data_IF_944954758429
#
_entry.id   IF_944954758429
#
_cell.length_a   1.000
_cell.length_b   1.000
_cell.length_c   1.000
_cell.angle_alpha   90.00
_cell.angle_beta   90.00
_cell.angle_gamma   90.00
#
_symmetry.space_group_name_H-M   'P 1'
#
loop_
_entity.id
_entity.type
_entity.pdbx_description
1 polymer ?
#
# COMPACT_ATOMS: atom_id res chain seq x y z
N UNK A 1 10.30 -11.86 0.67
CA UNK A 1 9.97 -11.31 1.82
C UNK A 1 10.10 -9.87 2.59
N UNK A 2 9.75 -8.91 2.58
CA UNK A 2 9.54 -7.55 3.27
C UNK A 2 9.53 -7.44 4.00
N UNK A 3 10.17 -7.11 5.49
CA UNK A 3 10.10 -7.23 7.05
C UNK A 3 9.36 -5.98 7.65
N UNK A 4 8.44 -5.69 8.22
CA UNK A 4 8.03 -4.46 8.70
C UNK A 4 6.62 -4.29 7.62
N UNK A 5 6.87 -4.38 6.69
CA UNK A 5 5.15 -4.02 6.03
C UNK A 5 5.55 -3.09 5.51
N UNK A 6 6.62 -2.46 4.91
CA UNK A 6 6.67 -1.16 4.44
C UNK A 6 7.22 -1.00 2.99
N UNK A 7 6.83 -0.86 2.05
CA UNK A 7 7.04 -0.56 0.44
C UNK A 7 8.05 -0.21 0.39
N UNK A 8 9.42 -0.57 -0.08
CA UNK A 8 11.03 0.63 -0.50
C UNK A 8 10.35 0.79 -1.86
N UNK A 9 11.51 2.00 -2.73
CA UNK A 9 11.72 1.78 -4.13
C UNK A 9 11.95 0.57 -4.69
N UNK A 10 12.77 0.10 -4.38
CA UNK A 10 13.50 -1.25 -4.93
C UNK A 10 12.19 -2.99 -4.86
N UNK A 11 11.38 -2.60 -3.41
CA UNK A 11 10.60 -3.66 -3.79
C UNK A 11 9.68 -3.20 -4.38
N UNK A 12 9.23 -1.88 -4.59
CA UNK A 12 7.88 -1.80 -5.58
C UNK A 12 8.92 -2.37 -6.72
N UNK A 13 9.53 -1.82 -7.44
CA UNK A 13 10.09 -1.68 -8.49
C UNK A 13 10.05 -3.52 -9.01
N UNK A 14 10.65 -4.32 -7.81
CA UNK A 14 10.82 -5.69 -7.61
C UNK A 14 9.13 -5.94 -8.22
N UNK A 15 8.21 -5.53 -7.22
CA UNK A 15 6.93 -6.12 -7.22
C UNK A 15 6.11 -5.92 -9.07
N UNK A 16 6.29 -4.56 -9.13
CA UNK A 16 5.87 -4.46 -10.24
C UNK A 16 6.63 -5.42 -11.61
N UNK A 17 7.56 -5.22 -11.26
CA UNK A 17 8.54 -6.08 -12.29
C UNK A 17 7.47 -7.67 -12.60
N UNK A 18 7.70 -8.27 -11.07
CA UNK A 18 7.07 -9.43 -10.99
C UNK A 18 5.57 -9.75 -11.42
N UNK A 19 4.51 -8.57 -11.19
CA UNK A 19 3.08 -8.58 -11.61
C UNK A 19 3.04 -8.51 -13.08
N UNK A 20 3.60 -7.76 -14.13
CA UNK A 20 4.72 -7.58 -15.25
C UNK A 20 4.27 -8.58 -15.86
N UNK A 21 5.52 -9.65 -15.19
CA UNK A 21 5.95 -11.34 -15.80
C UNK A 21 4.81 -12.38 -15.63
N UNK A 22 3.84 -12.05 -14.68
CA UNK A 22 2.72 -13.12 -14.44
C UNK A 22 1.86 -12.76 -15.26
N UNK A 23 1.09 -11.50 -15.69
CA UNK A 23 0.48 -11.20 -16.94
C UNK A 23 0.60 -11.54 -18.23
N UNK A 24 2.30 -11.28 -18.33
CA UNK A 24 2.15 -11.63 -19.49
C UNK A 24 2.49 -13.19 -19.88
N UNK A 25 2.52 -13.87 -18.96
CA UNK A 25 2.73 -15.67 -18.86
C UNK A 25 1.23 -16.39 -18.71
N UNK A 26 0.13 -15.00 -18.09
CA UNK A 26 -0.89 -15.51 -17.80
C UNK A 26 -1.47 -16.61 -16.33
N UNK A 27 -0.14 -16.04 -15.59
CA UNK A 27 -0.47 -16.39 -13.97
C UNK A 27 -0.98 -15.92 -13.52
N UNK A 28 -2.44 -16.59 -12.26
CA UNK A 28 -2.79 -15.62 -11.38
C UNK A 28 -2.05 -15.49 -10.49
N UNK A 29 -2.55 -14.32 -9.68
CA UNK A 29 -1.90 -13.81 -8.36
C UNK A 29 -1.97 -14.01 -7.78
N UNK A 30 -1.77 -14.21 -6.28
CA UNK A 30 -2.01 -14.11 -5.17
C UNK A 30 -1.31 -13.36 -4.27
N UNK A 31 -2.10 -12.44 -3.51
CA UNK A 31 -1.69 -10.43 -2.69
C UNK A 31 -1.27 -11.42 -1.36
N UNK A 32 -0.41 -11.15 -0.77
CA UNK A 32 -0.58 -11.80 0.75
C UNK A 32 -0.34 -10.13 1.59
N UNK A 33 -1.31 -9.72 1.75
CA UNK A 33 -1.02 -8.17 2.38
C UNK A 33 -0.33 -8.04 3.77
N UNK A 34 0.51 -7.80 3.90
CA UNK A 34 0.41 -7.35 5.75
C UNK A 34 1.32 -5.69 5.16
N UNK A 35 0.78 -4.93 4.93
CA UNK A 35 1.62 -3.67 4.16
C UNK A 35 1.10 -2.59 5.49
N UNK A 36 1.95 -1.61 5.88
CA UNK A 36 2.00 -0.92 6.56
C UNK A 36 1.94 0.66 5.62
N UNK A 37 2.68 0.56 4.48
CA UNK A 37 2.49 1.86 3.71
C UNK A 37 3.66 1.75 2.40
N UNK A 38 4.35 2.88 1.57
CA UNK A 38 5.25 3.08 1.38
C UNK A 38 5.95 3.71 2.29
N UNK A 39 7.55 3.64 2.18
CA UNK A 39 8.35 4.62 2.96
C UNK A 39 8.33 5.86 2.35
N UNK A 40 8.06 7.06 3.15
CA UNK A 40 8.25 8.49 3.47
C UNK A 40 9.43 9.06 3.69
N UNK A 41 9.77 10.56 3.06
CA UNK A 41 11.30 11.11 3.50
C UNK A 41 11.62 11.27 2.39
N UNK A 42 12.29 12.54 2.24
CA UNK A 42 13.16 13.38 1.66
C UNK A 42 14.01 12.37 0.70
N UNK A 43 14.86 11.62 1.46
CA UNK A 43 15.90 10.20 0.64
C UNK A 43 14.91 9.74 0.21
N UNK A 44 13.71 8.82 0.34
CA UNK A 44 12.88 7.81 -0.19
C UNK A 44 12.47 8.40 -1.40
N UNK A 45 12.44 9.79 -1.41
CA UNK A 45 11.75 10.81 -2.97
C UNK A 45 12.66 10.42 -3.43
N UNK A 46 13.88 11.55 -3.26
CA UNK A 46 15.35 11.34 -4.50
C UNK A 46 15.86 9.82 -4.73
N UNK A 47 15.17 8.91 -4.23
CA UNK A 47 15.76 7.65 -4.60
C UNK A 47 14.46 7.03 -5.56
N UNK A 48 13.05 7.25 -5.47
CA UNK A 48 12.15 7.45 -6.85
C UNK A 48 11.39 6.59 -6.37
N UNK A 49 11.12 6.38 -5.12
CA UNK A 49 9.75 5.69 -4.23
C UNK A 49 8.33 6.12 -5.18
N UNK A 50 8.19 7.17 -5.09
CA UNK A 50 6.79 8.07 -5.92
C UNK A 50 6.58 6.98 -7.64
N UNK A 51 7.68 7.27 -7.95
CA UNK A 51 7.66 6.56 -9.24
C UNK A 51 8.12 5.28 -9.60
N UNK A 52 8.78 4.51 -8.35
CA UNK A 52 8.98 3.04 -8.67
C UNK A 52 7.71 2.78 -8.17
N UNK A 53 6.68 3.15 -6.69
CA UNK A 53 5.17 3.23 -6.37
C UNK A 53 4.49 3.02 -7.05
N UNK A 54 4.03 4.15 -8.30
CA UNK A 54 3.39 4.10 -9.18
C UNK A 54 3.47 3.48 -10.53
N UNK A 55 4.78 2.98 -10.90
CA UNK A 55 4.83 1.71 -11.58
C UNK A 55 4.42 0.21 -10.83
N UNK A 56 4.12 0.15 -9.44
CA UNK A 56 3.59 -0.68 -9.03
C UNK A 56 2.61 -0.85 -9.39
N UNK A 57 1.31 0.01 -8.59
CA UNK A 57 0.09 0.48 -8.78
C UNK A 57 -0.47 0.58 -10.14
N UNK A 58 0.40 1.29 -11.23
CA UNK A 58 0.11 0.76 -13.05
C UNK A 58 -0.41 -0.48 -13.14
N UNK A 59 1.17 -1.67 -12.74
CA UNK A 59 1.22 -3.18 -12.85
C UNK A 59 -0.06 -3.80 -12.57
N UNK A 60 -0.85 -3.56 -11.21
CA UNK A 60 -1.52 -4.10 -10.62
C UNK A 60 -2.84 -3.68 -10.92
N UNK A 61 -3.40 -2.75 -11.60
CA UNK A 61 -4.13 -1.72 -12.33
C UNK A 61 -4.76 -2.23 -13.42
N UNK A 62 -3.95 -2.49 -14.58
CA UNK A 62 -3.44 -3.27 -15.82
C UNK A 62 -3.75 -4.84 -15.94
N UNK A 63 -3.17 -5.69 -14.88
CA UNK A 63 -3.18 -6.58 -15.04
C UNK A 63 -4.20 -7.36 -15.19
N UNK A 64 -4.56 -8.18 -16.27
CA UNK A 64 -5.77 -8.91 -16.67
C UNK A 64 -5.74 -10.39 -16.24
N UNK A 65 -4.50 -10.88 -15.26
CA UNK A 65 -5.20 -12.16 -14.45
C UNK A 65 -5.37 -12.06 -13.58
N UNK A 66 -6.42 -13.29 -13.36
CA UNK A 66 -7.30 -13.27 -11.57
C UNK A 66 -6.63 -13.18 -10.95
N UNK A 67 -6.63 -12.12 -10.01
CA UNK A 67 -6.13 -11.92 -8.70
C UNK A 67 -6.70 -12.41 -7.05
N UNK A 68 -6.18 -12.22 -6.25
CA UNK A 68 -6.94 -13.25 -4.89
C UNK A 68 -5.99 -12.01 -3.78
N UNK A 69 -6.61 -12.12 -3.17
CA UNK A 69 -5.93 -10.96 -2.01
C UNK A 69 -6.24 -11.64 -0.66
N UNK A 70 -5.59 -11.18 0.36
CA UNK A 70 -5.46 -12.51 1.21
C UNK A 70 -5.11 -10.95 2.58
N UNK A 71 -5.56 -10.79 3.01
CA UNK A 71 -4.84 -9.43 4.11
C UNK A 71 -4.69 -10.34 5.54
N UNK A 72 -3.54 -10.31 5.55
CA UNK A 72 -3.21 -11.34 6.82
C UNK A 72 -2.44 -10.29 8.05
N UNK A 73 -2.54 -9.31 8.00
CA UNK A 73 -2.14 -8.15 9.01
C UNK A 73 -2.26 -6.85 8.63
N UNK A 74 -1.95 -6.00 8.71
CA UNK A 74 -1.96 -4.58 8.10
C UNK A 74 -2.64 -3.83 6.91
N UNK A 75 -2.85 -3.28 6.29
CA UNK A 75 -3.61 -2.86 5.31
C UNK A 75 -4.06 -1.63 5.30
N UNK A 76 -3.26 -0.46 5.07
CA UNK A 76 -2.81 0.99 4.98
C UNK A 76 -2.42 1.66 4.06
N UNK A 77 -3.52 2.69 3.96
CA UNK A 77 -3.25 3.82 2.46
C UNK A 77 -2.80 3.43 1.25
N UNK A 78 -2.17 3.84 0.60
CA UNK A 78 -1.60 3.71 -0.38
C UNK A 78 -1.02 2.18 -0.98
N UNK A 79 -0.89 1.56 0.31
CA UNK A 79 -0.23 0.48 0.09
C UNK A 79 -0.96 -0.74 -0.02
N UNK A 80 -2.35 -0.67 0.80
CA UNK A 80 -3.56 -1.30 0.20
C UNK A 80 -4.01 -1.40 -1.35
N UNK A 81 -3.62 -0.29 -2.50
CA UNK A 81 -4.05 -0.28 -3.43
C UNK A 81 -2.77 -1.01 -4.09
N UNK A 82 -1.68 -0.62 -3.93
CA UNK A 82 -0.33 -1.39 -4.55
C UNK A 82 -0.75 -2.81 -4.69
N UNK A 83 -0.81 -3.44 -3.14
CA UNK A 83 -1.29 -4.73 -3.22
C UNK A 83 -2.39 -5.58 -3.31
N UNK A 84 -2.99 -4.49 -4.71
CA UNK A 84 -4.61 -5.14 -4.78
C UNK A 84 -5.47 -5.28 -4.00
N UNK A 85 -6.01 -3.84 -3.60
CA UNK A 85 -6.78 -3.91 -2.72
C UNK A 85 -8.16 -3.34 -3.33
N UNK A 86 -9.23 -3.54 -2.87
CA UNK A 86 -11.04 -3.68 -3.57
C UNK A 86 -10.53 -2.58 -4.85
N UNK A 87 -10.03 -1.42 -4.69
CA UNK A 87 -10.46 -0.41 -5.97
C UNK A 87 -10.29 -1.05 -7.37
N UNK A 88 -9.15 -2.28 -7.16
CA UNK A 88 -8.65 -3.09 -8.43
C UNK A 88 -9.10 -4.28 -8.15
N UNK A 89 -10.30 -4.69 -8.00
CA UNK A 89 -11.15 -5.57 -7.68
C UNK A 89 -10.53 -7.30 -8.41
N UNK A 90 -10.06 -7.55 -6.99
CA UNK A 90 -9.19 -8.64 -7.09
C UNK A 90 -11.05 -9.98 -7.16
N UNK A 91 -10.50 -10.96 -7.95
CA UNK A 91 -11.59 -12.21 -7.34
C UNK A 91 -12.45 -12.10 -6.27
N UNK A 92 -11.61 -12.33 -5.39
CA UNK A 92 -11.77 -12.80 -3.92
C UNK A 92 -10.85 -11.66 -2.90
N UNK A 93 -11.22 -10.98 -1.91
CA UNK A 93 -10.55 -10.60 -0.95
C UNK A 93 -11.07 -11.13 0.10
N UNK A 94 -9.59 -11.70 1.30
CA UNK A 94 -10.07 -12.54 2.60
C UNK A 94 -9.56 -11.51 3.47
N UNK A 95 -9.90 -11.92 4.74
CA UNK A 95 -8.72 -11.24 5.82
C UNK A 95 -8.93 -12.13 6.99
N UNK A 96 -7.53 -12.56 7.26
CA UNK A 96 -7.67 -12.70 8.57
C UNK A 96 -8.08 -11.85 9.89
N UNK A 97 -8.95 -12.73 10.87
CA UNK A 97 -9.62 -12.25 12.42
C UNK A 97 -8.61 -11.12 12.54
N UNK A 98 -7.20 -11.07 12.92
CA UNK A 98 -6.32 -9.91 13.08
C UNK A 98 -5.86 -8.92 12.19
N UNK A 99 -6.46 -9.10 10.98
CA UNK A 99 -6.31 -7.83 9.93
C UNK A 99 -6.90 -6.86 10.13
N UNK A 100 -6.08 -5.51 10.03
CA UNK A 100 -6.26 -4.39 10.00
C UNK A 100 -6.05 -3.27 8.91
N UNK A 101 -7.54 -2.84 8.37
CA UNK A 101 -7.58 -1.86 7.42
C UNK A 101 -7.91 -0.62 7.76
N UNK A 102 -7.16 0.17 6.78
CA UNK A 102 -7.60 1.61 7.78
C UNK A 102 -6.93 2.59 6.47
N UNK A 103 -6.89 4.21 6.83
CA UNK A 103 -6.08 4.82 5.66
C UNK A 103 -4.36 4.75 6.24
N UNK A 104 -4.56 4.89 7.50
CA UNK A 104 -3.16 4.98 8.27
C UNK A 104 -2.93 4.12 9.65
N UNK A 105 -2.25 3.65 10.37
CA UNK A 105 -1.56 3.38 11.13
C UNK A 105 -2.58 3.75 12.34
N UNK A 106 -2.87 3.61 13.51
CA UNK A 106 -3.48 4.23 14.64
C UNK A 106 -2.69 5.16 15.73
N UNK A 107 -1.45 4.88 15.44
CA UNK A 107 -0.07 6.03 16.07
C UNK A 107 0.12 6.93 15.30
N UNK A 108 0.25 6.61 13.53
CA UNK A 108 0.35 7.84 12.90
C UNK A 108 -1.16 8.59 12.79
N UNK A 109 -2.13 8.29 12.72
CA UNK A 109 -3.55 8.41 12.84
C UNK A 109 -3.45 9.56 14.61
N UNK A 110 -2.99 8.91 15.27
CA UNK A 110 -2.96 9.86 16.72
C UNK A 110 -2.31 10.95 16.33
N UNK A 111 -0.90 10.99 15.90
CA UNK A 111 0.03 12.32 15.80
C UNK A 111 -1.06 13.27 14.76
N UNK A 112 -1.08 12.90 14.19
CA UNK A 112 -1.52 13.42 12.88
C UNK A 112 -3.38 14.52 13.70
N UNK A 113 -3.76 13.99 14.35
CA UNK A 113 -4.73 14.20 15.32
C UNK A 113 -4.71 15.12 16.38
N UNK A 114 -2.88 14.86 17.08
CA UNK A 114 -2.56 15.56 18.34
C UNK A 114 -1.73 17.09 17.65
N UNK A 115 -1.40 17.41 15.88
CA UNK A 115 -1.25 18.45 15.62
C UNK A 115 -2.29 19.17 14.95
N UNK A 116 -3.35 18.53 14.81
CA UNK A 116 -4.48 19.24 14.56
C UNK A 116 -5.00 20.20 15.26
N UNK A 117 -5.40 19.54 16.43
CA UNK A 117 -5.82 19.99 17.84
C UNK A 117 -5.03 21.23 18.26
N UNK A 118 -3.16 21.14 17.83
CA UNK A 118 -2.54 22.27 18.27
C UNK A 118 -2.92 23.36 17.83
N UNK A 119 -3.36 23.02 15.97
CA UNK A 119 -3.35 24.38 15.05
C UNK A 119 -4.82 24.75 15.35
N UNK A 120 -6.01 24.14 15.49
CA UNK A 120 -7.25 24.12 15.51
C UNK A 120 -7.98 25.48 16.51
N UNK A 121 -7.25 25.55 17.94
CA UNK A 121 -7.30 26.48 18.41
C UNK A 121 -6.97 28.25 18.01
N UNK A 122 -6.16 27.58 17.89
CA UNK A 122 -5.21 29.27 16.91
C UNK A 122 -6.40 29.66 15.71
N UNK A 123 -6.58 29.02 14.87
CA UNK A 123 -7.09 29.09 13.56
C UNK A 123 -8.90 29.56 13.88
N UNK A 124 -9.46 29.13 15.01
CA UNK A 124 -10.87 29.53 15.17
C UNK A 124 -10.63 30.47 16.24
N UNK A 125 -9.57 31.26 16.74
CA UNK A 125 -9.52 32.61 17.22
C UNK A 125 -9.27 33.66 16.37
N UNK A 126 -8.86 33.35 15.31
CA UNK A 126 -8.62 34.22 14.11
C UNK A 126 -9.94 34.75 13.26
#
# INVERSE_FOLDING_TARGET
MQFGGVIYSDSANKAARFVSICNQKKIPIIFLQDVTGFMVGSKSEKGGIIKNGAKLVNAVSNSIVPKITIIIGNSYGAGNYAMCGKAYDPRFIFAWPNAKIAVMGGEQAAKAVSYTHLTLPTILLV
#
